data_IF_473147922513
#
_entry.id   IF_473147922513
#
_cell.length_a   1.000
_cell.length_b   1.000
_cell.length_c   1.000
_cell.angle_alpha   90.00
_cell.angle_beta   90.00
_cell.angle_gamma   90.00
#
_symmetry.space_group_name_H-M   'P 1'
#
loop_
_entity.id
_entity.type
_entity.pdbx_description
1 polymer ?
#
# COMPACT_ATOMS: atom_id res chain seq x y z
N UNK A 1 -33.04 7.16 -29.16
CA UNK A 1 -32.88 6.67 -27.85
C UNK A 1 -31.63 5.60 -28.02
N UNK A 2 -30.51 5.75 -28.60
CA UNK A 2 -29.19 5.29 -28.97
C UNK A 2 -28.82 4.24 -27.62
N UNK A 3 -28.57 2.92 -27.91
CA UNK A 3 -28.31 1.87 -26.47
C UNK A 3 -26.62 1.81 -26.56
N UNK A 4 -25.86 2.22 -25.58
CA UNK A 4 -24.95 1.84 -24.73
C UNK A 4 -23.78 1.05 -25.85
N UNK A 5 -22.48 1.58 -25.74
CA UNK A 5 -21.31 1.23 -26.12
C UNK A 5 -20.91 0.29 -25.75
N UNK A 6 -20.02 -0.78 -26.24
CA UNK A 6 -19.47 -1.81 -25.24
C UNK A 6 -18.02 -0.99 -24.55
N UNK A 7 -18.57 -1.14 -23.23
CA UNK A 7 -17.19 -0.89 -22.46
C UNK A 7 -16.77 -2.39 -22.53
N UNK A 8 -16.07 -2.93 -22.94
CA UNK A 8 -14.84 -4.14 -23.25
C UNK A 8 -13.93 -3.65 -21.96
N UNK A 9 -14.19 -4.12 -20.68
CA UNK A 9 -13.05 -4.30 -19.99
C UNK A 9 -11.98 -5.36 -20.31
N UNK A 10 -11.15 -4.50 -20.63
CA UNK A 10 -9.52 -5.40 -20.91
C UNK A 10 -9.33 -5.60 -19.62
N UNK A 11 -9.06 -6.85 -19.67
CA UNK A 11 -8.79 -7.44 -18.12
C UNK A 11 -7.22 -7.45 -18.60
N UNK A 12 -6.77 -6.25 -18.15
CA UNK A 12 -5.06 -6.39 -18.53
C UNK A 12 -4.77 -7.22 -17.52
N UNK A 13 -3.99 -8.26 -18.38
CA UNK A 13 -3.49 -9.52 -17.46
C UNK A 13 -1.80 -9.46 -17.40
N UNK A 14 -1.84 -8.62 -17.59
CA UNK A 14 -0.11 -8.11 -17.47
C UNK A 14 -0.13 -8.51 -15.67
N UNK A 15 1.29 -9.06 -15.20
CA UNK A 15 1.58 -9.91 -14.16
C UNK A 15 1.24 -8.27 -13.63
N UNK A 16 0.69 -7.93 -12.37
CA UNK A 16 1.02 -6.88 -11.36
C UNK A 16 2.38 -7.04 -11.10
N UNK A 17 2.99 -5.82 -11.51
CA UNK A 17 4.68 -5.79 -10.90
C UNK A 17 5.15 -6.01 -9.28
N UNK A 18 5.39 -6.68 -8.86
CA UNK A 18 6.03 -7.52 -7.43
C UNK A 18 6.09 -6.22 -6.58
N UNK A 19 5.41 -6.03 -5.78
CA UNK A 19 4.98 -5.11 -4.50
C UNK A 19 6.90 -5.16 -4.33
N UNK A 20 7.60 -4.21 -4.53
CA UNK A 20 8.76 -4.24 -3.99
C UNK A 20 8.89 -2.81 -2.82
N UNK A 21 9.64 -3.00 -1.77
CA UNK A 21 10.23 -1.97 -0.72
C UNK A 21 10.41 -1.05 -1.68
N UNK A 22 9.85 0.49 -1.03
CA UNK A 22 10.57 1.36 -1.84
C UNK A 22 12.36 1.66 -1.43
N UNK A 23 12.50 1.64 -0.33
CA UNK A 23 14.09 0.92 0.28
C UNK A 23 14.02 0.03 0.83
N UNK A 24 15.29 -0.50 0.31
CA UNK A 24 15.93 -1.59 1.02
C UNK A 24 16.10 -1.21 2.67
N UNK A 25 16.13 -2.12 3.62
CA UNK A 25 16.27 -2.50 4.91
C UNK A 25 17.71 -1.56 5.65
N UNK A 26 18.95 -1.84 4.67
CA UNK A 26 19.95 -0.77 4.82
C UNK A 26 19.72 0.81 4.59
N UNK A 27 18.82 0.63 3.58
CA UNK A 27 18.67 2.34 3.48
C UNK A 27 18.12 2.95 4.30
N UNK A 28 16.43 2.16 4.87
CA UNK A 28 16.06 2.76 5.80
C UNK A 28 16.82 3.10 7.37
N UNK A 29 17.80 1.84 7.62
CA UNK A 29 18.88 2.23 8.59
C UNK A 29 19.64 3.57 8.51
N UNK A 30 19.99 4.30 7.24
CA UNK A 30 20.74 5.28 6.91
C UNK A 30 19.83 6.12 7.19
N UNK A 31 18.38 6.06 6.37
CA UNK A 31 17.51 7.20 6.71
C UNK A 31 17.12 7.88 8.09
N UNK A 32 17.19 6.52 8.89
CA UNK A 32 16.43 6.52 10.27
C UNK A 32 17.36 7.33 11.50
N UNK A 33 18.89 6.22 10.82
CA UNK A 33 20.13 7.38 11.32
C UNK A 33 20.56 9.03 11.27
N UNK A 34 19.08 9.46 10.73
CA UNK A 34 19.85 11.00 10.04
C UNK A 34 18.63 11.60 10.15
N UNK A 35 17.83 10.89 11.35
CA UNK A 35 15.97 11.21 10.66
C UNK A 35 16.05 13.19 10.93
N UNK A 36 16.87 13.11 11.82
CA UNK A 36 16.81 14.86 12.16
C UNK A 36 17.62 15.84 11.12
N UNK A 37 18.18 15.23 10.59
CA UNK A 37 18.38 15.48 8.98
C UNK A 37 17.71 15.63 8.11
N UNK A 38 16.46 14.79 7.85
CA UNK A 38 15.77 14.30 6.58
C UNK A 38 14.91 16.17 6.11
N UNK A 39 15.10 16.58 7.05
CA UNK A 39 14.40 17.99 6.72
C UNK A 39 15.27 18.56 5.34
N UNK A 40 16.61 18.60 5.82
CA UNK A 40 17.61 19.69 4.88
C UNK A 40 17.92 18.35 3.50
N UNK A 41 18.03 16.90 4.09
CA UNK A 41 17.61 16.27 3.05
C UNK A 41 16.56 16.36 1.81
N UNK A 42 15.44 16.43 1.88
CA UNK A 42 14.42 16.42 1.47
C UNK A 42 14.39 17.80 0.38
N UNK A 43 15.10 18.83 0.34
CA UNK A 43 15.57 20.08 0.01
C UNK A 43 16.37 19.75 -1.40
N UNK A 44 17.23 18.85 -0.89
CA UNK A 44 17.95 18.03 -2.37
C UNK A 44 17.47 17.23 -3.46
N UNK A 45 16.33 16.29 -2.85
CA UNK A 45 16.27 14.82 -3.48
C UNK A 45 16.09 15.56 -4.71
N UNK A 46 15.69 16.76 -5.30
CA UNK A 46 15.31 16.39 -7.08
C UNK A 46 16.84 16.12 -7.81
N UNK A 47 18.08 16.10 -7.34
CA UNK A 47 19.09 15.96 -7.58
C UNK A 47 19.97 14.70 -7.46
N UNK A 48 19.05 13.76 -6.62
CA UNK A 48 19.71 12.51 -6.06
C UNK A 48 19.46 11.19 -6.72
N UNK A 49 20.23 10.34 -6.43
CA UNK A 49 20.01 8.95 -7.79
C UNK A 49 18.56 8.16 -6.82
N UNK A 50 17.79 8.54 -6.25
CA UNK A 50 16.53 8.05 -5.97
C UNK A 50 15.58 7.78 -6.45
N UNK A 51 14.62 6.71 -6.76
CA UNK A 51 13.74 6.47 -7.49
C UNK A 51 12.41 7.12 -7.15
N UNK A 52 11.47 7.40 -7.59
CA UNK A 52 10.28 8.23 -7.15
C UNK A 52 9.64 7.41 -5.91
N UNK A 53 9.91 6.03 -5.95
CA UNK A 53 9.12 5.70 -5.42
C UNK A 53 9.71 5.58 -4.22
N UNK A 54 11.18 5.56 -3.68
CA UNK A 54 11.91 5.58 -2.85
C UNK A 54 11.55 7.25 -1.84
N UNK A 55 11.94 8.20 -3.38
CA UNK A 55 11.53 9.76 -2.89
C UNK A 55 10.20 9.62 -2.02
N UNK A 56 8.85 9.16 -2.26
CA UNK A 56 7.79 9.29 -1.65
C UNK A 56 7.89 8.88 -0.33
N UNK A 57 8.21 7.46 0.09
CA UNK A 57 8.74 6.81 1.22
C UNK A 57 9.40 7.85 2.18
N UNK A 58 10.12 8.52 1.65
CA UNK A 58 11.32 9.27 2.65
C UNK A 58 10.67 10.65 2.72
N UNK A 59 9.40 11.08 1.87
CA UNK A 59 8.60 12.65 2.09
C UNK A 59 7.77 11.90 2.93
N UNK A 60 7.23 10.89 2.95
CA UNK A 60 5.77 10.68 3.80
C UNK A 60 6.44 10.45 5.16
N UNK A 61 7.47 10.14 5.27
CA UNK A 61 7.78 9.14 6.54
C UNK A 61 7.89 10.42 7.97
N UNK A 62 7.25 10.09 8.98
CA UNK A 62 6.61 10.96 9.71
C UNK A 62 6.42 12.08 9.41
N UNK A 63 5.54 12.30 8.66
CA UNK A 63 4.76 13.37 8.56
C UNK A 63 3.19 13.60 9.27
N UNK A 64 2.83 14.37 9.18
CA UNK A 64 1.63 14.32 10.04
C UNK A 64 0.45 14.18 9.06
N UNK A 65 0.53 13.88 7.54
CA UNK A 65 -0.08 13.50 6.64
C UNK A 65 0.28 11.91 6.59
N UNK A 66 1.77 11.61 6.28
CA UNK A 66 1.83 10.10 6.15
C UNK A 66 1.36 9.32 7.02
N UNK A 67 1.75 7.75 5.72
CA UNK A 67 1.88 6.97 6.34
C UNK A 67 2.39 6.30 7.23
N UNK A 68 1.03 5.53 8.59
CA UNK A 68 1.40 4.86 10.10
C UNK A 68 1.57 3.37 9.40
N UNK A 69 2.10 2.73 10.36
CA UNK A 69 2.02 1.08 10.43
C UNK A 69 0.64 1.01 11.28
N UNK A 70 -0.09 1.39 11.42
CA UNK A 70 -1.61 1.99 11.80
C UNK A 70 -2.13 1.78 10.48
N UNK A 71 -2.11 2.60 9.59
CA UNK A 71 -2.72 2.20 8.20
C UNK A 71 -2.98 0.71 7.48
N UNK A 72 -1.56 0.62 7.57
CA UNK A 72 -1.19 -0.99 7.05
C UNK A 72 -2.13 -1.85 7.82
N UNK A 73 -2.52 -1.83 9.14
CA UNK A 73 -2.95 -2.75 10.04
C UNK A 73 -4.26 -2.78 10.15
N UNK A 74 -4.76 -1.22 9.99
CA UNK A 74 -6.54 -1.28 9.44
C UNK A 74 -6.65 -1.79 8.24
N UNK A 75 -6.01 -1.12 7.20
CA UNK A 75 -6.32 -1.96 5.72
C UNK A 75 -6.50 -3.67 6.11
N UNK A 76 -5.65 -3.99 6.52
CA UNK A 76 -5.57 -6.18 7.00
C UNK A 76 -6.28 -6.24 7.57
N UNK A 77 -6.99 -5.22 8.50
CA UNK A 77 -8.31 -5.76 8.80
C UNK A 77 -9.29 -5.59 8.36
N UNK A 78 -9.63 -4.68 7.69
CA UNK A 78 -10.78 -4.36 6.73
C UNK A 78 -10.95 -5.57 5.51
N UNK A 79 -9.84 -5.67 4.79
CA UNK A 79 -9.05 -6.88 4.23
C UNK A 79 -9.99 -8.38 5.13
N UNK A 80 -9.78 -8.27 6.14
CA UNK A 80 -9.67 -9.64 7.04
C UNK A 80 -11.49 -9.67 7.27
N UNK A 81 -12.22 -8.89 7.28
CA UNK A 81 -13.44 -8.53 7.82
C UNK A 81 -14.19 -8.92 6.30
N UNK A 82 -13.93 -8.34 4.57
CA UNK A 82 -14.17 -8.39 4.01
C UNK A 82 -14.05 -9.97 3.01
N UNK A 83 -13.14 -10.52 4.18
CA UNK A 83 -13.39 -11.72 3.50
C UNK A 83 -14.06 -12.85 4.28
N UNK A 84 -14.35 -12.68 5.91
CA UNK A 84 -15.54 -12.87 6.53
C UNK A 84 -16.73 -12.63 5.88
N UNK A 85 -16.96 -11.75 5.48
CA UNK A 85 -18.43 -11.34 4.98
C UNK A 85 -18.56 -12.09 3.61
N UNK A 86 -17.49 -12.05 2.89
CA UNK A 86 -17.47 -12.96 1.49
C UNK A 86 -18.34 -14.69 1.91
N UNK A 87 -17.13 -15.18 2.52
CA UNK A 87 -17.76 -16.02 3.38
C UNK A 87 -18.90 -16.34 3.94
N UNK A 88 -19.41 -15.51 4.68
CA UNK A 88 -20.87 -15.30 5.37
C UNK A 88 -21.92 -15.27 3.96
N UNK A 89 -22.21 -14.29 2.95
CA UNK A 89 -23.01 -14.33 2.37
C UNK A 89 -22.76 -15.66 1.55
N UNK A 90 -21.48 -15.88 0.71
CA UNK A 90 -21.59 -17.47 -0.06
C UNK A 90 -22.46 -18.33 0.47
N UNK A 91 -22.36 -18.87 1.98
CA UNK A 91 -22.97 -19.51 2.48
C UNK A 91 -24.79 -19.65 2.73
N UNK A 92 -24.83 -18.55 2.37
CA UNK A 92 -26.34 -18.06 2.53
C UNK A 92 -27.09 -18.07 0.77
N UNK A 93 -25.71 -18.57 0.20
CA UNK A 93 -26.40 -18.38 -1.46
C UNK A 93 -26.29 -16.79 -1.95
N UNK A 94 -26.03 -15.79 -1.27
CA UNK A 94 -25.70 -14.48 -1.77
C UNK A 94 -24.77 -14.69 -2.42
N UNK A 95 -24.09 -15.32 -3.58
CA UNK A 95 -22.62 -15.02 -4.46
C UNK A 95 -22.33 -13.97 -5.22
N UNK A 96 -23.08 -12.70 -5.24
CA UNK A 96 -23.04 -11.45 -6.36
C UNK A 96 -22.66 -10.84 -5.21
N UNK A 97 -23.16 -10.76 -3.64
CA UNK A 97 -22.78 -9.79 -2.31
C UNK A 97 -21.30 -10.26 -2.20
N UNK A 98 -21.09 -11.61 -2.26
CA UNK A 98 -19.82 -12.98 -1.44
C UNK A 98 -18.85 -12.26 -2.62
N UNK A 99 -19.54 -12.21 -4.20
CA UNK A 99 -17.80 -11.90 -5.11
C UNK A 99 -17.45 -10.03 -4.76
N UNK A 100 -18.46 -9.51 -4.48
CA UNK A 100 -18.27 -7.78 -3.96
C UNK A 100 -17.47 -7.86 -2.81
N UNK A 101 -17.46 -8.57 -1.62
CA UNK A 101 -16.65 -8.36 -0.43
C UNK A 101 -15.52 -9.44 -1.07
N UNK A 102 -15.26 -10.43 -1.61
CA UNK A 102 -13.86 -10.75 -2.19
C UNK A 102 -13.37 -9.68 -3.01
N UNK A 103 -13.53 -8.81 -3.76
CA UNK A 103 -12.85 -7.91 -4.67
C UNK A 103 -13.07 -6.67 -3.48
N UNK A 104 -13.15 -6.08 -2.99
CA UNK A 104 -13.15 -5.32 -1.61
C UNK A 104 -11.58 -5.65 -0.46
N UNK A 105 -11.86 -7.11 -0.41
CA UNK A 105 -10.88 -7.31 0.49
C UNK A 105 -9.66 -7.44 -0.45
N UNK A 106 -9.59 -7.67 -1.71
CA UNK A 106 -8.64 -7.80 -2.53
C UNK A 106 -7.44 -6.66 -2.61
N UNK A 107 -8.32 -5.54 -3.04
CA UNK A 107 -8.21 -3.94 -3.09
C UNK A 107 -7.81 -3.59 -1.52
N UNK A 108 -8.11 -3.82 -1.03
CA UNK A 108 -7.65 -3.76 0.62
C UNK A 108 -6.35 -4.62 0.69
N UNK A 109 -6.14 -5.51 0.58
CA UNK A 109 -4.90 -5.75 0.45
C UNK A 109 -3.67 -5.39 0.24
N UNK A 110 -3.82 -5.37 -1.52
CA UNK A 110 -3.44 -4.60 -2.29
C UNK A 110 -2.72 -3.16 -1.88
N UNK A 111 -3.42 -2.34 -1.07
CA UNK A 111 -3.28 -1.25 -0.53
C UNK A 111 -2.50 -1.24 0.56
N UNK A 112 -2.52 -1.99 1.55
CA UNK A 112 -1.76 -2.71 2.99
C UNK A 112 -0.66 -2.59 2.44
N UNK A 113 -0.12 -3.29 1.13
CA UNK A 113 1.38 -4.03 0.69
C UNK A 113 1.63 -3.06 0.12
N UNK A 114 1.15 -1.76 -0.89
CA UNK A 114 1.60 -0.58 -1.09
C UNK A 114 2.02 0.34 0.05
N UNK A 115 1.07 0.52 0.90
CA UNK A 115 1.49 1.01 2.46
C UNK A 115 2.66 0.43 3.04
N UNK A 116 2.90 -0.45 3.36
CA UNK A 116 4.13 -1.26 3.64
C UNK A 116 5.07 -1.37 3.36
N UNK A 117 5.00 -1.45 1.72
CA UNK A 117 6.16 -0.57 0.71
C UNK A 117 6.69 0.58 1.03
N UNK A 118 6.40 1.52 1.87
CA UNK A 118 6.84 2.93 1.94
C UNK A 118 7.47 2.95 3.14
N UNK A 119 7.44 2.54 4.09
CA UNK A 119 7.38 1.88 5.49
C UNK A 119 8.65 1.65 6.01
N UNK A 120 9.57 1.77 6.87
CA UNK A 120 10.64 1.25 7.50
C UNK A 120 10.11 -0.18 8.10
N UNK A 121 10.99 -1.53 7.81
CA UNK A 121 10.68 -2.74 8.70
C UNK A 121 10.15 -2.39 10.06
N UNK A 122 9.55 -2.81 10.51
CA UNK A 122 9.03 -3.06 11.86
C UNK A 122 10.21 -3.51 13.17
N UNK A 123 11.07 -4.27 12.47
CA UNK A 123 12.16 -4.56 13.35
C UNK A 123 13.32 -4.00 13.59
N UNK A 124 13.25 -2.81 12.81
CA UNK A 124 14.11 -1.45 12.48
C UNK A 124 13.77 0.04 13.43
N UNK A 125 12.75 0.15 13.63
CA UNK A 125 12.00 1.28 14.60
C UNK A 125 11.85 0.17 16.60
N UNK A 126 11.93 -0.34 16.29
CA UNK A 126 11.48 -1.08 17.47
C UNK A 126 13.27 -0.84 18.35
N UNK A 127 13.89 -0.65 17.46
CA UNK A 127 15.96 -0.68 18.21
C UNK A 127 16.33 0.40 18.29
N UNK A 128 15.53 1.70 17.92
CA UNK A 128 15.70 3.12 17.94
C UNK A 128 14.91 3.76 19.31
#
# INVERSE_FOLDING_TARGET
MKRNDDIRLVKDSSPQPELRPALTADEWRGVLSNSDKLGEVKAGFSQGPFTAHALTAILLYAESYGFTQQDVTDETDVAAYCARMATDHASLGDDATAETFRKLGERHRERAAKIAALLPPNHLVASS
#
